data_IF_280064610083
#
_entry.id   IF_280064610083
#
_cell.length_a   1.000
_cell.length_b   1.000
_cell.length_c   1.000
_cell.angle_alpha   90.00
_cell.angle_beta   90.00
_cell.angle_gamma   90.00
#
_symmetry.space_group_name_H-M   'P 1'
#
loop_
_entity.id
_entity.type
_entity.pdbx_description
1 polymer ?
#
# COMPACT_ATOMS: atom_id res chain seq x y z
N UNK A 1 32.59 36.46 31.04
CA UNK A 1 32.84 35.16 29.75
C UNK A 1 32.51 33.46 31.04
N UNK A 2 31.42 33.09 31.04
CA UNK A 2 30.89 32.18 31.74
C UNK A 2 31.30 30.77 31.18
N UNK A 3 32.32 29.83 31.30
CA UNK A 3 32.77 28.85 30.18
C UNK A 3 32.02 27.49 30.98
N UNK A 4 30.88 26.91 30.61
CA UNK A 4 29.90 26.07 30.39
C UNK A 4 30.92 24.81 30.15
N UNK A 5 31.64 24.06 30.90
CA UNK A 5 31.80 22.76 30.98
C UNK A 5 31.05 21.92 31.44
N UNK A 6 30.16 22.12 30.34
CA UNK A 6 28.72 20.71 30.69
C UNK A 6 28.41 19.58 30.08
N UNK A 7 29.80 19.01 29.80
CA UNK A 7 29.87 17.81 28.94
C UNK A 7 28.48 16.57 29.75
N UNK A 8 27.73 16.08 28.96
CA UNK A 8 26.77 15.22 29.76
C UNK A 8 27.43 13.61 29.19
N UNK A 9 28.86 13.00 29.20
CA UNK A 9 28.96 11.94 29.03
C UNK A 9 28.92 10.99 30.12
N UNK A 10 29.28 11.40 31.36
CA UNK A 10 28.66 10.60 32.45
C UNK A 10 27.30 10.02 32.25
N UNK A 11 26.56 10.90 32.15
CA UNK A 11 25.14 11.02 32.02
C UNK A 11 24.28 9.43 31.08
N UNK A 12 25.02 9.90 29.75
CA UNK A 12 24.60 9.07 28.44
C UNK A 12 25.70 7.37 28.68
N UNK A 13 27.39 7.59 29.43
CA UNK A 13 27.65 6.01 29.69
C UNK A 13 26.65 5.69 30.79
N UNK A 14 26.26 5.85 32.03
CA UNK A 14 25.16 5.62 33.00
C UNK A 14 24.41 4.88 32.42
N UNK A 15 23.75 5.65 31.18
CA UNK A 15 22.14 4.96 31.18
C UNK A 15 22.46 3.66 29.72
N UNK A 16 23.50 3.82 29.47
CA UNK A 16 24.36 2.51 28.66
C UNK A 16 23.90 1.29 29.16
N UNK A 17 24.79 1.90 30.13
CA UNK A 17 25.49 0.64 31.14
C UNK A 17 24.24 0.04 31.50
N UNK A 18 22.80 0.75 32.57
CA UNK A 18 21.50 0.17 32.73
C UNK A 18 20.95 -0.43 31.69
N UNK A 19 20.97 0.22 30.12
CA UNK A 19 20.18 -0.50 29.11
C UNK A 19 20.77 -1.93 28.86
N UNK A 20 22.59 -2.67 28.83
CA UNK A 20 22.76 -3.44 28.91
C UNK A 20 21.96 -4.76 30.25
N UNK A 21 22.21 -3.68 31.02
CA UNK A 21 22.19 -4.84 32.44
C UNK A 21 20.77 -5.54 32.65
N UNK A 22 19.23 -4.38 31.87
CA UNK A 22 18.37 -4.39 31.85
C UNK A 22 17.69 -5.81 30.96
N UNK A 23 18.42 -5.27 29.91
CA UNK A 23 18.24 -6.46 28.46
C UNK A 23 18.65 -7.84 29.23
N UNK A 24 20.19 -7.90 29.87
CA UNK A 24 20.94 -9.32 30.18
C UNK A 24 20.00 -10.10 31.69
N UNK A 25 19.24 -9.14 32.52
CA UNK A 25 18.42 -9.86 33.47
C UNK A 25 17.55 -10.47 33.00
N UNK A 26 16.44 -9.84 31.91
CA UNK A 26 15.73 -10.45 30.89
C UNK A 26 15.67 -11.53 30.45
N UNK A 27 16.47 -11.78 30.49
CA UNK A 27 16.77 -13.66 29.81
C UNK A 27 16.76 -14.95 30.93
N UNK A 28 16.40 -14.19 32.23
CA UNK A 28 16.46 -15.10 33.38
C UNK A 28 15.48 -15.16 34.27
N UNK A 29 14.35 -13.86 33.94
CA UNK A 29 13.23 -14.05 34.79
C UNK A 29 12.22 -13.30 33.91
N UNK A 30 11.17 -14.72 33.33
CA UNK A 30 9.83 -14.70 32.76
C UNK A 30 9.37 -13.33 32.15
N UNK A 31 9.33 -13.71 30.36
CA UNK A 31 9.34 -12.75 29.91
C UNK A 31 9.79 -12.03 29.00
N UNK A 32 10.45 -11.73 27.83
CA UNK A 32 11.07 -10.41 27.27
C UNK A 32 10.00 -8.99 27.42
N UNK A 33 11.37 -7.97 28.07
CA UNK A 33 10.35 -6.54 28.70
C UNK A 33 10.10 -6.25 27.01
N UNK A 34 9.04 -5.13 27.32
CA UNK A 34 8.74 -4.54 26.19
C UNK A 34 9.97 -3.46 25.98
N UNK A 35 9.87 -3.03 24.76
CA UNK A 35 11.13 -2.16 24.76
C UNK A 35 10.37 -0.70 25.36
N UNK A 36 9.45 -0.25 25.56
CA UNK A 36 8.87 0.65 26.33
C UNK A 36 9.16 1.07 27.61
N UNK A 37 8.82 -0.96 28.33
CA UNK A 37 9.24 -0.58 29.79
C UNK A 37 10.29 -0.50 29.72
N UNK A 38 11.61 -0.48 29.05
CA UNK A 38 12.86 -0.85 29.46
C UNK A 38 13.17 0.88 28.88
N UNK A 39 12.67 1.73 28.36
CA UNK A 39 12.89 2.76 27.95
C UNK A 39 12.55 4.09 29.25
N UNK A 40 11.32 3.28 29.38
CA UNK A 40 10.87 4.08 30.55
C UNK A 40 11.84 4.16 32.48
N UNK A 41 12.45 2.53 32.07
CA UNK A 41 13.12 2.41 33.09
C UNK A 41 14.46 2.97 33.14
N UNK A 42 15.22 2.60 31.69
CA UNK A 42 16.81 3.40 31.68
C UNK A 42 16.34 5.19 31.51
N UNK A 43 15.51 5.81 31.25
CA UNK A 43 15.45 7.47 30.49
C UNK A 43 14.29 8.03 31.74
N UNK A 44 14.02 7.39 32.71
CA UNK A 44 13.14 7.87 33.94
C UNK A 44 11.78 8.36 32.78
N UNK A 45 10.46 8.67 33.60
CA UNK A 45 9.31 9.21 32.87
C UNK A 45 9.51 10.66 33.19
N UNK A 46 10.40 11.54 32.69
CA UNK A 46 11.05 12.92 32.40
C UNK A 46 10.75 13.01 30.47
N UNK A 47 9.29 14.08 30.55
CA UNK A 47 9.21 13.99 29.21
C UNK A 47 10.51 14.98 28.33
N UNK A 48 11.35 15.08 28.78
CA UNK A 48 12.19 16.10 28.43
C UNK A 48 13.16 15.24 27.07
N UNK A 49 12.97 14.24 26.69
CA UNK A 49 14.11 13.58 25.88
C UNK A 49 13.55 13.71 24.64
N UNK A 50 12.10 14.12 24.35
CA UNK A 50 12.00 14.31 23.15
C UNK A 50 12.46 15.60 22.60
N UNK A 51 13.02 16.84 23.60
CA UNK A 51 13.21 17.63 23.13
C UNK A 51 14.88 18.05 22.71
N UNK A 52 15.50 16.71 22.05
CA UNK A 52 16.29 17.10 21.36
C UNK A 52 16.46 15.98 20.06
N UNK A 53 15.19 16.02 19.78
CA UNK A 53 15.14 15.20 18.46
C UNK A 53 14.69 16.26 17.27
N UNK A 54 15.67 16.81 16.68
CA UNK A 54 15.89 18.26 16.33
C UNK A 54 14.53 18.97 15.54
N UNK A 55 14.66 20.31 15.62
CA UNK A 55 12.94 20.69 15.02
C UNK A 55 11.99 20.47 15.07
N UNK A 56 11.41 20.67 16.23
CA UNK A 56 10.15 20.52 16.11
C UNK A 56 9.77 22.06 15.78
N UNK A 57 8.90 21.89 14.20
CA UNK A 57 8.40 23.36 13.70
C UNK A 57 7.53 24.21 14.86
N UNK A 58 7.72 25.37 15.31
CA UNK A 58 7.23 25.77 15.88
C UNK A 58 5.72 25.85 15.07
N UNK A 59 4.80 25.73 15.68
CA UNK A 59 3.50 26.16 15.53
C UNK A 59 3.50 27.64 15.44
N UNK A 60 3.84 28.46 14.36
CA UNK A 60 3.68 29.78 13.97
C UNK A 60 2.15 30.46 14.35
N UNK A 61 2.46 30.99 15.26
CA UNK A 61 0.99 31.85 16.02
C UNK A 61 -0.38 31.89 15.00
N UNK A 62 -1.18 31.34 15.14
CA UNK A 62 -2.07 31.25 13.93
C UNK A 62 -2.08 32.72 13.27
N UNK A 63 -1.67 32.46 12.22
CA UNK A 63 -1.92 33.63 10.95
C UNK A 63 -1.93 32.57 10.09
N UNK A 64 -3.29 31.92 9.79
CA UNK A 64 -4.00 31.38 8.37
C UNK A 64 -3.65 31.81 7.07
N UNK A 65 -2.98 31.13 6.48
CA UNK A 65 -3.12 31.14 5.06
C UNK A 65 -3.62 29.50 5.24
N UNK A 66 -5.11 29.81 4.52
CA UNK A 66 -5.77 28.76 4.26
C UNK A 66 -5.19 28.85 2.70
N UNK A 67 -3.86 28.12 2.22
CA UNK A 67 -2.95 27.55 1.36
C UNK A 67 -4.14 26.57 1.10
N UNK A 68 -5.24 27.35 0.34
CA UNK A 68 -6.16 25.98 -0.44
C UNK A 68 -4.74 25.28 -1.18
N UNK A 69 -5.19 24.10 -1.19
CA UNK A 69 -4.24 23.34 -2.30
C UNK A 69 -4.83 23.77 -3.52
N UNK A 70 -4.67 25.00 -3.95
CA UNK A 70 -4.76 24.95 -5.34
C UNK A 70 -4.79 23.76 -6.39
N UNK A 71 -5.69 23.19 -6.60
CA UNK A 71 -5.29 22.17 -7.25
C UNK A 71 -4.57 22.60 -8.49
N UNK A 72 -3.45 22.28 -8.65
CA UNK A 72 -2.50 22.47 -10.17
C UNK A 72 -3.78 22.38 -11.14
N UNK A 73 -4.30 23.12 -11.86
CA UNK A 73 -4.85 23.18 -12.65
C UNK A 73 -4.45 22.14 -14.37
N UNK A 74 -3.24 21.92 -14.43
CA UNK A 74 -2.82 20.98 -14.90
C UNK A 74 -2.72 19.71 -14.84
N UNK A 75 -2.34 19.44 -13.20
CA UNK A 75 -2.50 18.29 -12.91
C UNK A 75 -4.20 17.96 -12.78
N UNK A 76 -5.13 18.55 -12.78
CA UNK A 76 -6.84 18.24 -12.65
C UNK A 76 -7.06 17.95 -14.30
N UNK A 77 -6.31 18.70 -15.22
CA UNK A 77 -6.59 18.44 -16.87
C UNK A 77 -6.09 17.25 -16.88
N UNK A 78 -4.67 16.19 -16.49
CA UNK A 78 -4.40 15.51 -16.93
C UNK A 78 -5.00 14.09 -16.40
N UNK A 79 -4.96 14.28 -15.29
CA UNK A 79 -6.48 13.23 -14.47
C UNK A 79 -7.50 13.35 -14.96
N UNK A 80 -8.52 14.12 -15.49
CA UNK A 80 -9.53 13.87 -16.33
C UNK A 80 -9.29 13.41 -17.78
N UNK A 81 -7.89 13.81 -18.36
CA UNK A 81 -7.98 12.66 -19.47
C UNK A 81 -7.46 11.63 -19.35
N UNK A 82 -6.96 11.46 -18.40
CA UNK A 82 -6.37 9.89 -17.90
C UNK A 82 -7.56 9.20 -17.65
N UNK A 83 -8.56 9.56 -16.90
CA UNK A 83 -10.13 8.88 -16.77
C UNK A 83 -10.46 8.65 -18.02
N UNK A 84 -10.69 9.28 -18.79
CA UNK A 84 -11.51 9.08 -20.36
C UNK A 84 -10.69 7.80 -21.10
N UNK A 85 -9.25 8.52 -20.85
CA UNK A 85 -8.65 7.36 -21.40
C UNK A 85 -9.38 5.74 -21.00
N UNK A 86 -9.70 5.41 -19.76
CA UNK A 86 -9.44 4.45 -18.80
C UNK A 86 -10.98 4.30 -19.27
N UNK A 87 -11.87 4.63 -19.41
CA UNK A 87 -13.23 4.66 -20.05
C UNK A 87 -13.28 4.24 -21.04
N UNK A 88 -12.61 4.75 -21.83
CA UNK A 88 -12.50 4.31 -23.52
C UNK A 88 -12.07 2.66 -23.52
N UNK A 89 -10.56 2.72 -22.86
CA UNK A 89 -10.32 1.19 -23.11
C UNK A 89 -11.11 -0.13 -22.12
N UNK A 90 -11.93 0.49 -21.24
CA UNK A 90 -13.16 -0.57 -20.89
C UNK A 90 -13.64 -0.53 -21.88
N UNK A 91 -14.62 0.49 -22.49
CA UNK A 91 -15.42 0.13 -23.07
C UNK A 91 -14.51 -0.68 -25.06
N UNK A 92 -13.61 -0.55 -25.04
CA UNK A 92 -12.90 -1.79 -26.05
C UNK A 92 -12.74 -2.69 -25.47
N UNK A 93 -12.81 -2.93 -24.21
CA UNK A 93 -12.61 -4.76 -23.56
C UNK A 93 -13.64 -4.97 -23.80
N UNK A 94 -14.57 -4.30 -23.35
CA UNK A 94 -15.84 -4.97 -23.27
C UNK A 94 -16.35 -4.89 -25.16
N UNK A 95 -16.08 -4.70 -26.10
CA UNK A 95 -16.23 -5.13 -27.44
C UNK A 95 -15.64 -6.20 -28.06
N UNK A 96 -13.95 -6.02 -27.22
CA UNK A 96 -13.29 -7.27 -27.29
C UNK A 96 -14.21 -8.60 -27.12
N UNK A 97 -14.51 -8.56 -25.98
CA UNK A 97 -15.18 -9.70 -24.96
C UNK A 97 -16.48 -10.28 -25.54
N UNK A 98 -17.39 -9.14 -25.92
CA UNK A 98 -18.44 -9.54 -27.33
C UNK A 98 -17.74 -9.96 -28.60
N UNK A 99 -16.65 -9.64 -29.01
CA UNK A 99 -16.15 -10.52 -30.41
C UNK A 99 -16.33 -11.52 -30.24
N UNK A 100 -15.26 -12.08 -28.83
CA UNK A 100 -14.54 -13.47 -28.63
C UNK A 100 -15.89 -14.32 -28.19
N UNK A 101 -17.01 -13.41 -27.69
CA UNK A 101 -18.00 -15.07 -27.52
C UNK A 101 -18.94 -15.35 -28.70
N UNK A 102 -18.94 -14.11 -29.61
CA UNK A 102 -19.70 -14.24 -31.27
C UNK A 102 -18.89 -15.27 -31.96
N UNK A 103 -17.74 -15.25 -31.46
CA UNK A 103 -16.87 -15.59 -32.50
C UNK A 103 -16.99 -17.51 -31.75
N UNK A 104 -17.01 -17.52 -30.53
CA UNK A 104 -17.11 -19.06 -29.82
C UNK A 104 -18.94 -19.52 -30.67
N UNK A 105 -19.80 -18.36 -30.35
CA UNK A 105 -21.18 -19.29 -31.08
C UNK A 105 -21.02 -19.47 -32.40
N UNK A 106 -20.38 -18.88 -33.36
CA UNK A 106 -20.63 -19.01 -34.74
C UNK A 106 -19.75 -20.33 -34.93
N UNK A 107 -18.67 -20.82 -34.16
CA UNK A 107 -18.06 -22.30 -34.19
C UNK A 107 -19.12 -23.03 -33.86
N UNK A 108 -19.32 -23.10 -32.49
CA UNK A 108 -20.92 -23.44 -32.29
C UNK A 108 -21.43 -23.84 -33.40
N UNK A 109 -22.03 -23.10 -34.14
CA UNK A 109 -23.38 -23.09 -34.98
C UNK A 109 -22.65 -23.88 -35.87
N UNK A 110 -21.34 -23.76 -36.55
CA UNK A 110 -20.84 -24.48 -37.50
C UNK A 110 -21.05 -26.56 -36.87
N UNK A 111 -20.05 -26.30 -35.99
CA UNK A 111 -20.67 -27.73 -35.50
C UNK A 111 -22.00 -28.45 -35.56
N UNK A 112 -22.51 -27.75 -34.98
CA UNK A 112 -24.00 -27.95 -35.09
C UNK A 112 -24.32 -28.52 -36.25
N UNK A 113 -24.15 -27.65 -38.05
CA UNK A 113 -24.55 -27.48 -39.14
C UNK A 113 -24.07 -29.38 -39.54
N UNK A 114 -22.35 -29.26 -38.89
CA UNK A 114 -21.63 -30.30 -39.42
C UNK A 114 -22.36 -31.85 -38.83
N UNK A 115 -22.66 -31.38 -37.91
CA UNK A 115 -23.08 -32.73 -37.18
C UNK A 115 -24.55 -32.95 -37.71
N UNK A 116 -25.50 -32.00 -37.83
CA UNK A 116 -26.80 -32.22 -39.27
C UNK A 116 -26.86 -32.56 -40.58
N UNK A 117 -25.51 -32.07 -40.86
CA UNK A 117 -25.37 -33.19 -42.44
C UNK A 117 -24.79 -35.01 -42.30
N UNK A 118 -24.38 -35.32 -41.28
CA UNK A 118 -23.59 -36.08 -41.11
C UNK A 118 -24.71 -36.68 -40.71
N UNK A 119 -25.72 -36.91 -39.71
CA UNK A 119 -27.04 -37.02 -39.81
C UNK A 119 -27.70 -37.27 -40.72
N UNK A 120 -28.10 -36.38 -41.70
CA UNK A 120 -28.82 -36.06 -42.81
C UNK A 120 -28.40 -37.36 -43.67
N UNK A 121 -27.03 -37.37 -44.12
CA UNK A 121 -25.90 -38.73 -45.00
C UNK A 121 -26.39 -40.00 -44.35
N UNK A 122 -26.93 -39.94 -43.22
CA UNK A 122 -26.50 -41.17 -42.35
C UNK A 122 -28.01 -41.92 -42.96
N UNK A 123 -29.35 -40.74 -42.51
CA UNK A 123 -30.82 -41.19 -42.97
C UNK A 123 -30.69 -41.43 -44.60
N UNK A 124 -30.05 -41.32 -45.48
CA UNK A 124 -29.81 -41.48 -46.68
C UNK A 124 -29.52 -42.57 -47.02
N UNK A 125 -28.48 -42.77 -46.46
CA UNK A 125 -27.82 -44.13 -47.02
C UNK A 125 -28.57 -45.40 -46.14
N UNK A 126 -29.46 -45.18 -45.13
CA UNK A 126 -30.44 -46.48 -44.74
C UNK A 126 -31.73 -46.44 -45.49
N UNK A 127 -32.02 -45.84 -45.72
CA UNK A 127 -33.19 -45.57 -46.63
C UNK A 127 -32.87 -46.19 -48.52
N UNK A 128 -32.20 -45.89 -48.63
CA UNK A 128 -31.33 -46.21 -49.73
C UNK A 128 -30.99 -48.19 -50.13
N UNK A 129 -31.23 -48.36 -49.19
CA UNK A 129 -30.55 -50.25 -48.34
C UNK A 129 -31.55 -50.75 -48.40
#
# INVERSE_FOLDING_TARGET
>A
MIHHTGGSRSFVWHRKKLMVEIHSQSTIESGAPKDVDIFTQVLGTRSGYVRGLGHSVKPIAASSPTVSVQRDPELVRELEAAKATIEELKTRQSEYDNLKNQQAEMIEAQRQIQEQLQLLKTQFAQRDS
#
